data_IF_875517486180
#
_entry.id   IF_875517486180
#
_cell.length_a   1.000
_cell.length_b   1.000
_cell.length_c   1.000
_cell.angle_alpha   90.00
_cell.angle_beta   90.00
_cell.angle_gamma   90.00
#
_symmetry.space_group_name_H-M   'P 1'
#
loop_
_entity.id
_entity.type
_entity.pdbx_description
1 polymer ?
#
# COMPACT_ATOMS: atom_id res chain seq x y z
N UNK A 1 11.01 -2.27 21.51
CA UNK A 1 10.46 -2.88 20.80
C UNK A 1 9.40 -2.29 20.16
N UNK A 2 9.61 -2.25 18.89
CA UNK A 2 8.36 -1.67 18.14
C UNK A 2 7.54 -1.35 18.65
N UNK A 3 6.48 -0.20 18.18
CA UNK A 3 5.09 -0.15 17.95
C UNK A 3 4.35 0.29 17.24
N UNK A 4 2.98 0.71 17.01
CA UNK A 4 2.29 0.78 15.50
C UNK A 4 2.62 2.14 14.95
N UNK A 5 3.48 3.24 15.96
CA UNK A 5 3.49 4.89 15.60
C UNK A 5 5.42 4.56 14.94
N UNK A 6 5.72 3.48 15.70
CA UNK A 6 7.86 3.43 15.03
C UNK A 6 7.37 3.01 13.40
N UNK A 7 6.41 2.04 13.61
CA UNK A 7 6.14 1.17 12.35
C UNK A 7 5.63 2.22 10.99
N UNK A 8 5.32 3.48 11.89
CA UNK A 8 5.18 4.49 10.47
C UNK A 8 6.59 5.08 9.73
N UNK A 9 6.77 4.94 10.69
CA UNK A 9 8.47 6.18 10.64
C UNK A 9 9.69 5.60 9.77
N UNK A 10 9.74 4.00 9.43
CA UNK A 10 10.20 3.21 8.55
C UNK A 10 10.20 3.91 7.00
N UNK A 11 11.38 3.73 6.01
CA UNK A 11 11.59 4.46 5.11
C UNK A 11 10.59 3.54 3.78
N UNK A 12 9.80 2.76 4.07
CA UNK A 12 8.55 1.96 3.42
C UNK A 12 8.31 2.99 2.02
N UNK A 13 7.88 4.22 2.10
CA UNK A 13 7.81 4.98 1.10
C UNK A 13 8.71 4.93 -0.35
N UNK A 14 10.09 4.63 0.17
CA UNK A 14 10.26 4.53 -1.06
C UNK A 14 10.32 3.05 -2.06
N UNK A 15 10.05 2.50 -1.59
CA UNK A 15 9.35 1.07 -2.51
C UNK A 15 7.52 1.46 -2.73
N UNK A 16 7.00 2.02 -2.04
CA UNK A 16 5.80 2.59 -2.66
C UNK A 16 5.76 4.05 -3.89
N UNK A 17 7.05 4.70 -3.56
CA UNK A 17 7.26 5.55 -4.53
C UNK A 17 7.84 4.94 -6.06
N UNK A 18 8.54 4.18 -5.82
CA UNK A 18 8.71 3.22 -7.04
C UNK A 18 7.67 2.69 -7.39
N UNK A 19 6.92 2.18 -7.43
CA UNK A 19 6.01 1.56 -7.94
C UNK A 19 4.76 2.61 -8.34
N UNK A 20 5.06 3.64 -7.81
CA UNK A 20 4.18 4.45 -8.17
C UNK A 20 4.49 5.07 -9.29
N UNK A 21 5.77 5.78 -9.55
CA UNK A 21 6.82 6.49 -10.86
C UNK A 21 6.31 5.15 -11.52
N UNK A 22 6.58 4.14 -11.35
CA UNK A 22 6.01 3.06 -12.83
C UNK A 22 4.64 3.21 -13.33
N UNK A 23 3.82 3.33 -12.36
CA UNK A 23 2.50 3.53 -12.82
C UNK A 23 2.23 4.94 -13.49
N UNK A 24 2.63 5.97 -12.53
CA UNK A 24 2.42 7.38 -13.48
C UNK A 24 3.21 7.06 -15.01
N UNK A 25 4.55 6.73 -15.22
CA UNK A 25 5.27 6.57 -16.01
C UNK A 25 4.60 5.60 -17.50
N UNK A 26 4.35 4.25 -16.77
CA UNK A 26 3.71 3.65 -17.83
C UNK A 26 2.40 3.70 -18.58
N UNK A 27 1.10 4.63 -17.40
CA UNK A 27 -0.07 5.21 -17.64
C UNK A 27 0.08 6.40 -18.69
N UNK A 28 0.99 7.43 -18.27
CA UNK A 28 1.62 8.43 -19.53
C UNK A 28 1.85 7.87 -20.80
N UNK A 29 2.62 6.76 -20.96
CA UNK A 29 3.15 6.19 -22.01
C UNK A 29 2.17 6.05 -22.67
N UNK A 30 1.17 5.19 -22.01
CA UNK A 30 0.10 4.46 -22.73
C UNK A 30 -0.80 6.03 -23.52
N UNK A 31 -1.18 7.16 -22.90
CA UNK A 31 -2.07 8.44 -23.09
C UNK A 31 -1.11 8.97 -24.22
N UNK A 32 0.05 8.88 -24.36
CA UNK A 32 1.11 9.32 -24.99
C UNK A 32 0.97 8.48 -26.86
N UNK A 33 0.99 7.53 -26.65
CA UNK A 33 1.05 6.51 -27.72
C UNK A 33 -0.85 6.48 -28.23
N UNK A 34 -1.56 7.08 -27.03
CA UNK A 34 -2.87 6.91 -27.92
C UNK A 34 -3.17 8.78 -28.94
N UNK A 35 -2.34 9.20 -28.45
CA UNK A 35 -2.79 10.65 -29.09
C UNK A 35 -1.63 10.79 -30.29
N UNK A 36 -1.10 10.12 -30.71
CA UNK A 36 0.25 9.66 -31.90
C UNK A 36 -0.89 9.13 -32.55
N UNK A 37 -1.81 8.50 -32.39
CA UNK A 37 -2.83 7.67 -33.56
C UNK A 37 -3.38 9.01 -34.35
N UNK A 38 -3.57 8.69 -35.46
CA UNK A 38 -4.42 9.28 -36.36
C UNK A 38 -5.81 9.34 -36.19
N UNK A 39 -6.73 10.50 -36.98
CA UNK A 39 -8.15 10.37 -36.18
C UNK A 39 -8.73 9.01 -36.75
N UNK A 40 -8.94 7.97 -35.86
CA UNK A 40 -9.78 6.25 -35.87
C UNK A 40 -10.91 6.59 -35.99
N UNK A 41 -11.85 7.59 -36.70
CA UNK A 41 -13.15 7.68 -37.07
C UNK A 41 -13.33 7.13 -38.28
N UNK A 42 -12.28 6.91 -39.42
CA UNK A 42 -12.46 6.30 -40.67
C UNK A 42 -11.90 4.99 -40.36
N UNK A 43 -11.50 4.30 -39.52
CA UNK A 43 -10.80 2.77 -40.02
C UNK A 43 -12.27 2.14 -39.79
N UNK A 44 -11.85 0.93 -40.11
CA UNK A 44 -12.77 -0.40 -39.99
C UNK A 44 -12.25 -1.13 -38.57
N UNK A 45 -12.90 -2.07 -38.33
CA UNK A 45 -12.72 -3.05 -37.32
C UNK A 45 -11.75 -3.70 -37.63
N UNK A 46 -10.95 -4.31 -38.81
CA UNK A 46 -9.91 -4.73 -39.33
C UNK A 46 -8.80 -4.10 -38.45
N UNK A 47 -8.71 -2.59 -39.18
CA UNK A 47 -7.57 -1.44 -38.85
C UNK A 47 -7.54 -1.86 -37.23
N UNK A 48 -8.69 -1.74 -37.04
CA UNK A 48 -8.50 -1.02 -35.12
C UNK A 48 -7.73 -2.36 -34.53
N UNK A 49 -8.04 -3.86 -35.15
CA UNK A 49 -7.36 -5.19 -34.33
C UNK A 49 -6.05 -5.04 -35.17
N UNK A 50 -5.75 -4.32 -35.79
CA UNK A 50 -4.22 -4.41 -35.82
C UNK A 50 -3.13 -3.43 -35.45
N UNK A 51 -3.94 -2.19 -35.31
CA UNK A 51 -3.46 -0.88 -34.15
C UNK A 51 -3.22 -1.90 -32.82
N UNK A 52 -4.52 -2.58 -32.70
CA UNK A 52 -4.29 -2.89 -31.19
C UNK A 52 -3.42 -3.87 -30.56
N UNK A 53 -3.52 -4.86 -31.93
CA UNK A 53 -2.33 -5.42 -31.76
C UNK A 53 -0.18 -5.35 -31.42
N UNK A 54 -0.53 -4.39 -32.51
CA UNK A 54 0.81 -3.40 -32.96
C UNK A 54 1.11 -2.97 -31.78
N UNK A 55 0.09 -1.98 -30.82
CA UNK A 55 0.41 -1.21 -29.98
C UNK A 55 0.54 -1.98 -28.96
N UNK A 56 -0.58 -2.45 -28.49
CA UNK A 56 -0.05 -3.32 -27.21
C UNK A 56 1.10 -4.15 -27.00
N UNK A 57 1.62 -4.30 -28.19
CA UNK A 57 3.14 -5.34 -28.06
C UNK A 57 3.88 -4.65 -27.89
N UNK A 58 4.13 -3.31 -28.23
CA UNK A 58 4.66 -1.77 -27.85
C UNK A 58 4.83 -1.69 -26.47
N UNK A 59 3.70 -1.38 -25.90
CA UNK A 59 3.30 -0.91 -24.28
C UNK A 59 3.92 -2.48 -23.57
N UNK A 60 3.81 -3.75 -23.61
CA UNK A 60 4.29 -4.84 -23.04
C UNK A 60 5.42 -5.05 -23.20
N UNK A 61 6.12 -4.43 -24.62
CA UNK A 61 7.82 -4.45 -24.34
C UNK A 61 8.00 -3.41 -23.41
N UNK A 62 7.80 -2.36 -23.30
CA UNK A 62 8.29 -1.06 -22.38
C UNK A 62 7.82 -0.93 -21.46
N UNK A 63 7.06 -1.78 -20.85
CA UNK A 63 6.44 -2.11 -19.33
C UNK A 63 7.56 -2.68 -18.62
N UNK A 64 7.67 -3.92 -19.44
CA UNK A 64 8.70 -5.47 -19.20
C UNK A 64 10.11 -4.67 -18.95
N UNK A 65 10.52 -3.91 -20.12
CA UNK A 65 11.72 -3.22 -20.14
C UNK A 65 12.12 -2.34 -18.61
N UNK A 66 10.68 -1.23 -18.43
CA UNK A 66 10.91 -0.60 -16.69
C UNK A 66 10.74 -1.51 -15.28
N UNK A 67 9.92 -2.66 -15.83
CA UNK A 67 9.87 -3.30 -14.64
C UNK A 67 10.98 -3.95 -13.92
N UNK A 68 11.95 -5.00 -15.36
CA UNK A 68 13.66 -5.28 -15.02
C UNK A 68 14.10 -4.58 -14.79
N UNK A 69 14.57 -3.00 -15.18
CA UNK A 69 15.22 -1.93 -14.60
C UNK A 69 15.02 -1.64 -12.93
N UNK A 70 13.78 -1.86 -12.48
CA UNK A 70 13.70 -1.66 -11.12
C UNK A 70 14.09 -3.03 -10.12
N UNK A 71 14.15 -3.77 -10.99
CA UNK A 71 14.51 -5.32 -9.97
C UNK A 71 15.79 -4.78 -9.11
N UNK A 72 16.81 -4.48 -9.51
CA UNK A 72 18.19 -4.42 -8.52
C UNK A 72 17.92 -2.87 -7.36
N UNK A 73 17.18 -2.18 -7.54
CA UNK A 73 16.79 -0.98 -6.54
C UNK A 73 15.74 -1.54 -5.72
N UNK A 74 14.57 -2.20 -6.25
CA UNK A 74 13.62 -2.79 -5.42
C UNK A 74 14.22 -3.96 -4.37
N UNK A 75 15.19 -4.86 -4.91
CA UNK A 75 15.97 -5.64 -3.88
C UNK A 75 16.60 -4.91 -2.66
N UNK A 76 17.45 -3.77 -2.86
CA UNK A 76 18.14 -3.32 -2.43
C UNK A 76 17.25 -2.43 -1.27
N UNK A 77 16.30 -1.80 -1.68
CA UNK A 77 15.41 -0.67 -0.47
C UNK A 77 14.93 -2.03 0.35
N UNK A 78 14.64 -3.38 -0.20
CA UNK A 78 13.37 -4.01 0.44
C UNK A 78 14.32 -4.69 1.55
N UNK A 79 15.84 -5.06 1.41
CA UNK A 79 16.84 -5.39 1.84
C UNK A 79 16.69 -4.01 3.66
N UNK A 80 17.35 -3.40 2.65
CA UNK A 80 17.34 -2.22 4.24
C UNK A 80 16.74 -1.72 5.09
N UNK A 81 15.25 -2.04 4.50
CA UNK A 81 13.86 -1.92 4.94
C UNK A 81 13.81 -2.85 6.42
N UNK A 82 14.27 -4.30 5.94
CA UNK A 82 13.75 -5.46 6.57
C UNK A 82 15.13 -5.77 7.73
N UNK A 83 16.41 -5.39 7.60
CA UNK A 83 17.58 -4.87 8.27
C UNK A 83 17.34 -3.66 9.36
N UNK A 84 16.30 -3.09 8.50
CA UNK A 84 16.44 -1.67 10.10
C UNK A 84 14.81 -1.96 10.82
N UNK A 85 14.19 -2.67 10.30
CA UNK A 85 13.21 -3.38 11.28
C UNK A 85 13.59 -4.26 12.39
N UNK A 86 14.45 -5.24 11.54
CA UNK A 86 15.14 -6.53 12.86
C UNK A 86 15.96 -6.00 13.57
N UNK A 87 16.94 -4.16 13.41
CA UNK A 87 17.58 -3.69 14.41
C UNK A 87 16.68 -3.02 15.30
N UNK A 88 15.84 -2.10 15.06
CA UNK A 88 15.06 -1.41 15.69
C UNK A 88 14.12 -2.46 17.04
N UNK A 89 13.55 -4.10 16.29
CA UNK A 89 12.63 -4.59 17.31
C UNK A 89 13.92 -5.34 18.13
N UNK A 90 15.08 -5.85 17.48
CA UNK A 90 16.24 -6.50 18.76
C UNK A 90 16.55 -5.22 19.51
N UNK A 91 16.92 -4.01 19.18
CA UNK A 91 17.04 -3.04 20.21
C UNK A 91 16.08 -2.57 20.97
N UNK A 92 15.00 -3.29 21.13
CA UNK A 92 13.44 -3.20 22.37
C UNK A 92 13.71 -4.13 23.61
N UNK A 93 14.29 -5.09 22.91
CA UNK A 93 14.41 -6.30 23.88
C UNK A 93 15.69 -6.31 24.53
N UNK A 94 16.95 -4.85 24.16
CA UNK A 94 18.50 -5.36 24.69
C UNK A 94 18.20 -5.37 26.14
N UNK A 95 17.33 -4.65 26.76
CA UNK A 95 17.52 -4.99 28.15
C UNK A 95 16.88 -6.02 29.10
N UNK A 96 15.59 -6.52 28.34
CA UNK A 96 15.29 -7.73 28.98
C UNK A 96 16.33 -9.04 28.79
N UNK A 97 17.24 -8.58 27.33
CA UNK A 97 18.41 -9.71 27.55
C UNK A 97 19.03 -9.39 28.47
N UNK A 98 19.60 -8.62 28.84
CA UNK A 98 20.78 -7.74 30.30
C UNK A 98 20.09 -8.53 31.43
N UNK A 99 18.92 -7.99 31.94
CA UNK A 99 17.90 -8.58 33.04
C UNK A 99 17.93 -9.64 33.10
N UNK A 100 18.35 -10.61 32.40
CA UNK A 100 18.00 -12.36 31.91
C UNK A 100 19.15 -12.73 32.10
N UNK A 101 20.63 -12.19 32.33
CA UNK A 101 22.05 -12.48 32.12
C UNK A 101 22.20 -13.38 30.61
N UNK A 102 21.52 -13.29 29.63
CA UNK A 102 21.55 -13.41 28.46
C UNK A 102 22.58 -12.65 27.42
N UNK A 103 23.08 -13.42 26.55
CA UNK A 103 24.11 -12.42 25.42
C UNK A 103 23.29 -11.82 24.49
N UNK A 104 23.30 -11.12 24.54
CA UNK A 104 22.30 -9.64 23.35
C UNK A 104 23.00 -9.69 22.00
N UNK A 105 22.39 -10.63 21.44
CA UNK A 105 22.90 -10.93 20.14
C UNK A 105 21.73 -11.55 19.43
N UNK A 106 21.47 -11.14 18.05
CA UNK A 106 20.53 -11.60 16.92
C UNK A 106 20.70 -13.17 16.40
N UNK A 107 19.91 -13.97 16.85
CA UNK A 107 20.20 -15.54 17.24
C UNK A 107 20.35 -15.67 15.30
N UNK A 108 20.36 -16.90 14.72
CA UNK A 108 20.39 -17.43 14.03
C UNK A 108 18.97 -17.76 13.20
N UNK A 109 18.42 -18.05 14.15
CA UNK A 109 16.77 -18.38 14.10
C UNK A 109 15.72 -17.06 13.46
N UNK A 110 16.43 -16.13 14.33
CA UNK A 110 15.68 -14.49 14.00
C UNK A 110 16.31 -14.20 12.52
N UNK A 111 17.66 -14.00 12.24
CA UNK A 111 18.15 -14.11 10.96
C UNK A 111 17.53 -14.94 9.63
N UNK A 112 17.59 -15.94 9.93
CA UNK A 112 16.58 -16.90 9.19
C UNK A 112 15.27 -16.91 8.76
N UNK A 113 14.51 -16.53 9.89
CA UNK A 113 13.52 -15.94 9.89
C UNK A 113 13.12 -15.03 9.03
N UNK A 114 13.66 -13.62 9.35
CA UNK A 114 13.99 -12.54 8.47
C UNK A 114 14.09 -12.45 6.97
N UNK A 115 15.43 -13.52 6.55
CA UNK A 115 15.55 -13.74 5.32
C UNK A 115 14.08 -14.62 4.67
N UNK A 116 13.83 -15.77 5.54
CA UNK A 116 12.60 -15.94 4.75
C UNK A 116 11.27 -15.02 4.77
N UNK A 117 11.41 -14.05 5.26
CA UNK A 117 9.83 -13.32 4.93
C UNK A 117 10.78 -12.16 4.03
N UNK A 118 11.53 -11.92 3.73
CA UNK A 118 12.25 -10.60 2.67
C UNK A 118 12.32 -11.58 1.66
N UNK A 119 12.46 -13.02 1.43
CA UNK A 119 12.29 -13.63 -0.19
C UNK A 119 10.94 -13.55 -0.35
N UNK A 120 10.31 -13.89 0.39
CA UNK A 120 8.66 -14.45 0.34
C UNK A 120 7.97 -12.71 -0.30
N UNK A 121 8.50 -11.50 0.47
CA UNK A 121 8.19 -10.37 -0.25
C UNK A 121 8.42 -9.89 -1.13
N UNK A 122 10.24 -10.13 -1.30
CA UNK A 122 10.25 -10.02 -2.77
C UNK A 122 10.00 -10.77 -3.97
N UNK A 123 9.56 -11.82 -3.82
CA UNK A 123 8.88 -12.67 -4.71
C UNK A 123 7.29 -12.39 -5.14
N UNK A 124 6.81 -11.50 -4.22
CA UNK A 124 5.23 -11.39 -4.36
C UNK A 124 5.36 -9.74 -4.94
N UNK A 125 6.42 -8.65 -4.67
CA UNK A 125 6.51 -7.91 -5.33
C UNK A 125 6.84 -7.80 -6.63
N UNK A 126 7.70 -9.05 -6.84
CA UNK A 126 8.45 -9.80 -8.53
C UNK A 126 7.28 -9.93 -8.90
N UNK A 127 5.95 -10.65 -8.62
CA UNK A 127 5.13 -11.28 -9.63
C UNK A 127 4.22 -10.12 -9.76
N UNK A 128 4.12 -9.08 -8.71
CA UNK A 128 2.93 -7.91 -9.20
C UNK A 128 3.90 -7.14 -10.02
N UNK A 129 4.97 -6.72 -10.12
CA UNK A 129 5.58 -6.40 -11.73
C UNK A 129 5.50 -6.86 -12.75
N UNK A 130 5.82 -8.66 -12.83
CA UNK A 130 5.05 -9.25 -13.89
C UNK A 130 4.15 -8.95 -14.53
N UNK A 131 2.73 -8.97 -14.07
CA UNK A 131 1.09 -8.73 -14.31
C UNK A 131 1.44 -7.17 -13.97
N UNK A 132 2.32 -6.28 -14.20
CA UNK A 132 1.78 -4.60 -15.05
C UNK A 132 1.97 -4.86 -16.39
N UNK A 133 2.82 -5.74 -16.83
CA UNK A 133 3.08 -5.48 -18.28
C UNK A 133 1.90 -5.88 -19.23
N UNK A 134 1.17 -6.93 -18.69
CA UNK A 134 0.21 -7.87 -18.88
C UNK A 134 -0.81 -6.72 -18.53
N UNK A 135 -1.03 -6.08 -18.07
CA UNK A 135 -2.30 -5.16 -17.29
C UNK A 135 -2.16 -3.99 -18.05
N UNK A 136 -0.67 -3.44 -18.51
CA UNK A 136 -0.11 -2.23 -19.16
C UNK A 136 -0.98 -2.43 -21.29
N UNK A 137 -0.74 -3.66 -21.27
CA UNK A 137 -1.07 -3.93 -22.48
C UNK A 137 -2.63 -3.70 -22.81
N UNK A 138 -3.50 -5.21 -22.26
CA UNK A 138 -4.73 -4.74 -21.58
C UNK A 138 -5.35 -3.12 -21.50
N UNK A 139 -4.56 -2.58 -20.24
CA UNK A 139 -4.99 -1.38 -20.09
C UNK A 139 -5.01 -0.17 -21.43
N UNK A 140 -4.26 -0.45 -22.61
CA UNK A 140 -4.08 -0.03 -24.17
C UNK A 140 -5.49 -0.18 -24.97
N UNK A 141 -5.05 -1.67 -25.03
CA UNK A 141 -5.96 -2.21 -26.19
C UNK A 141 -7.58 -1.56 -25.43
N UNK A 142 -7.92 -1.70 -23.96
CA UNK A 142 -9.27 -1.50 -23.48
C UNK A 142 -9.50 -0.06 -23.92
N UNK A 143 -8.62 0.51 -23.69
CA UNK A 143 -8.55 2.56 -23.80
C UNK A 143 -8.89 2.90 -25.55
N UNK A 144 -8.29 2.19 -26.26
CA UNK A 144 -8.14 1.91 -28.07
C UNK A 144 -9.67 2.03 -28.10
N UNK A 145 -10.41 0.85 -27.44
CA UNK A 145 -11.48 0.22 -27.46
C UNK A 145 -12.94 1.13 -27.48
N UNK A 146 -12.57 1.70 -26.35
CA UNK A 146 -12.93 2.33 -25.79
C UNK A 146 -13.53 3.65 -26.79
N UNK A 147 -12.26 4.15 -26.77
CA UNK A 147 -12.33 5.25 -27.68
C UNK A 147 -12.72 5.26 -29.52
N UNK A 148 -12.60 4.42 -29.70
CA UNK A 148 -13.12 3.77 -30.93
C UNK A 148 -14.94 3.48 -31.16
N UNK A 149 -15.38 3.23 -29.50
CA UNK A 149 -16.53 2.75 -29.84
C UNK A 149 -17.31 4.36 -29.70
N UNK A 150 -16.73 4.91 -28.29
CA UNK A 150 -17.12 6.08 -28.76
C UNK A 150 -17.63 7.23 -29.91
N UNK A 151 -16.47 7.47 -30.86
CA UNK A 151 -16.35 7.79 -32.30
C UNK A 151 -17.69 6.92 -33.00
N UNK A 152 -17.31 5.66 -33.03
CA UNK A 152 -18.03 4.61 -34.21
C UNK A 152 -19.60 5.12 -34.04
N UNK A 153 -20.01 5.21 -32.41
CA UNK A 153 -21.24 5.40 -31.73
C UNK A 153 -21.84 6.59 -32.21
N UNK A 154 -21.55 7.21 -32.90
CA UNK A 154 -21.38 8.67 -33.45
C UNK A 154 -21.79 9.98 -31.88
N UNK A 155 -22.02 9.36 -30.97
CA UNK A 155 -21.97 10.21 -29.82
C UNK A 155 -20.90 11.01 -29.16
N UNK A 156 -19.68 10.97 -30.18
CA UNK A 156 -18.43 12.10 -29.50
C UNK A 156 -18.16 11.99 -31.02
N UNK A 157 -17.57 13.22 -30.78
CA UNK A 157 -16.07 13.55 -31.84
C UNK A 157 -15.08 12.65 -31.24
N UNK A 158 -14.13 12.86 -31.92
CA UNK A 158 -12.51 12.06 -31.84
C UNK A 158 -11.94 12.89 -30.84
N UNK A 159 -12.24 14.41 -30.67
CA UNK A 159 -11.42 15.01 -29.60
C UNK A 159 -11.70 14.81 -28.57
N UNK A 160 -13.49 14.78 -28.38
CA UNK A 160 -14.27 14.59 -27.34
C UNK A 160 -14.22 13.38 -26.61
N UNK A 161 -13.99 12.02 -27.38
CA UNK A 161 -13.69 11.03 -27.24
C UNK A 161 -12.03 10.49 -26.31
N UNK A 162 -11.57 11.03 -27.34
CA UNK A 162 -9.87 11.26 -26.65
C UNK A 162 -9.97 11.87 -25.56
N UNK A 163 -10.19 13.05 -25.44
CA UNK A 163 -10.09 13.68 -23.81
C UNK A 163 -10.95 12.80 -22.85
N UNK A 164 -12.25 12.24 -23.06
CA UNK A 164 -12.93 11.44 -22.27
C UNK A 164 -11.93 9.92 -21.87
N UNK A 165 -11.57 9.36 -22.83
CA UNK A 165 -10.60 8.25 -22.79
C UNK A 165 -9.38 8.42 -22.30
N UNK A 166 -8.36 9.89 -22.40
CA UNK A 166 -7.37 10.01 -21.39
C UNK A 166 -7.70 10.64 -19.78
N UNK A 167 -8.94 11.50 -19.58
CA UNK A 167 -9.02 11.31 -18.33
C UNK A 167 -9.54 10.28 -17.42
N UNK A 168 -10.20 9.30 -18.47
CA UNK A 168 -10.58 7.84 -17.68
C UNK A 168 -9.35 7.11 -17.41
N UNK A 169 -8.18 7.12 -17.85
CA UNK A 169 -6.95 6.29 -17.88
C UNK A 169 -6.03 7.10 -16.60
N UNK A 170 -6.01 8.43 -17.20
CA UNK A 170 -5.51 9.49 -15.93
C UNK A 170 -5.91 8.66 -14.09
N UNK A 171 -6.98 8.77 -14.35
CA UNK A 171 -8.02 8.68 -12.62
C UNK A 171 -7.48 7.09 -12.43
N UNK A 172 -7.76 6.03 -13.54
CA UNK A 172 -7.43 4.99 -13.42
C UNK A 172 -6.36 4.29 -13.37
N UNK A 173 -5.36 4.55 -13.42
CA UNK A 173 -4.41 3.86 -13.79
C UNK A 173 -3.97 2.80 -14.54
N UNK A 174 -3.16 2.39 -13.95
CA UNK A 174 -2.70 0.78 -14.34
C UNK A 174 -3.50 -0.03 -13.13
N UNK A 175 -4.12 -1.03 -13.69
CA UNK A 175 -4.86 -1.31 -12.05
C UNK A 175 -4.29 -3.46 -12.61
N UNK A 176 -4.29 -3.42 -11.05
CA UNK A 176 -3.99 -5.23 -10.74
C UNK A 176 -5.22 -5.70 -10.40
N UNK A 177 -5.88 -6.90 -10.70
CA UNK A 177 -6.75 -7.85 -10.03
C UNK A 177 -5.97 -8.46 -8.41
N UNK A 178 -6.73 -8.33 -7.45
CA UNK A 178 -6.97 -8.95 -6.45
C UNK A 178 -6.94 -10.42 -6.64
N UNK A 179 -6.82 -11.68 -5.68
CA UNK A 179 -7.24 -12.64 -5.59
C UNK A 179 -8.56 -13.14 -5.52
N UNK A 180 -9.52 -12.12 -4.69
CA UNK A 180 -10.72 -12.17 -5.24
C UNK A 180 -11.33 -11.10 -6.53
N UNK A 181 -10.58 -11.04 -7.62
CA UNK A 181 -11.11 -10.42 -8.83
C UNK A 181 -11.14 -9.11 -8.55
N UNK A 182 -11.00 -8.59 -7.81
CA UNK A 182 -11.39 -6.79 -7.80
C UNK A 182 -10.08 -6.05 -7.98
N UNK A 183 -10.12 -5.18 -8.73
CA UNK A 183 -9.15 -4.68 -9.39
C UNK A 183 -8.78 -3.35 -8.10
N UNK A 184 -7.46 -3.50 -7.89
CA UNK A 184 -6.52 -2.68 -7.36
C UNK A 184 -5.69 -2.08 -8.03
N UNK A 185 -5.29 -0.71 -7.26
CA UNK A 185 -4.20 0.17 -7.90
C UNK A 185 -2.80 -0.26 -7.93
N UNK A 186 -1.92 -0.38 -8.15
CA UNK A 186 -0.43 -0.85 -7.79
C UNK A 186 0.41 -0.17 -6.30
N UNK A 187 -0.06 0.90 -6.52
CA UNK A 187 0.62 1.40 -4.94
C UNK A 187 -0.12 0.80 -3.97
N UNK A 188 -1.73 0.55 -3.76
CA UNK A 188 -2.78 0.29 -2.71
C UNK A 188 -1.97 -1.12 -2.67
N UNK A 189 -2.03 -1.80 -3.49
CA UNK A 189 -1.16 -3.55 -3.67
C UNK A 189 -0.11 -3.52 -3.18
N UNK A 190 1.05 -2.88 -3.09
CA UNK A 190 1.97 -2.67 -3.21
C UNK A 190 2.11 -2.27 -1.55
N UNK A 191 1.88 -1.04 -1.11
CA UNK A 191 1.28 -0.46 0.20
C UNK A 191 0.76 -1.85 1.38
N UNK A 192 -0.05 -2.56 0.98
CA UNK A 192 -0.54 -3.50 1.16
C UNK A 192 0.28 -5.08 1.77
N UNK A 193 1.07 -5.32 0.68
CA UNK A 193 1.65 -5.98 1.09
C UNK A 193 2.81 -5.92 1.91
N UNK A 194 3.83 -4.66 1.52
CA UNK A 194 4.69 -4.16 1.78
C UNK A 194 4.22 -4.07 3.63
N UNK A 195 3.06 -3.10 4.19
CA UNK A 195 2.82 -3.42 5.57
C UNK A 195 2.18 -4.16 6.14
N UNK A 196 1.62 -5.31 5.41
CA UNK A 196 1.51 -6.71 6.17
C UNK A 196 2.84 -7.33 6.91
N UNK A 197 3.66 -7.81 5.54
CA UNK A 197 4.84 -8.26 5.50
C UNK A 197 5.97 -7.52 6.83
N UNK A 198 5.93 -6.04 6.93
CA UNK A 198 6.90 -5.48 7.92
C UNK A 198 6.23 -5.88 9.78
N UNK A 199 4.53 -6.00 9.79
CA UNK A 199 4.09 -6.03 10.95
C UNK A 199 4.24 -7.58 11.14
N UNK A 200 3.88 -8.21 10.23
CA UNK A 200 4.08 -9.98 10.49
C UNK A 200 5.89 -9.85 10.86
N UNK A 201 6.94 -9.48 10.55
CA UNK A 201 8.20 -9.48 10.57
C UNK A 201 8.11 -9.37 12.45
N UNK A 202 7.51 -8.07 12.58
CA UNK A 202 7.92 -7.25 13.86
C UNK A 202 7.16 -8.66 14.86
N UNK A 203 6.26 -8.92 14.44
CA UNK A 203 5.39 -9.75 15.33
C UNK A 203 6.32 -11.37 15.56
N UNK A 204 6.99 -12.15 13.95
CA UNK A 204 7.63 -12.84 14.37
C UNK A 204 8.85 -13.05 14.80
N UNK A 205 9.46 -11.71 14.80
CA UNK A 205 10.84 -11.79 15.84
C UNK A 205 10.45 -11.47 16.60
N UNK A 206 9.54 -10.53 17.50
CA UNK A 206 9.21 -11.06 18.79
C UNK A 206 8.62 -12.70 19.50
N UNK A 207 8.46 -13.48 18.58
CA UNK A 207 7.88 -14.17 18.86
C UNK A 207 9.15 -15.67 19.44
N UNK A 208 10.17 -15.03 18.34
CA UNK A 208 11.07 -16.05 18.33
C UNK A 208 12.11 -15.32 19.31
N UNK A 209 12.36 -14.56 20.28
CA UNK A 209 12.97 -13.76 20.91
C UNK A 209 12.08 -14.23 22.45
N UNK A 210 10.92 -13.93 22.18
CA UNK A 210 10.14 -14.19 23.64
C UNK A 210 10.35 -16.14 23.51
N UNK A 211 10.51 -16.65 23.04
CA UNK A 211 10.78 -18.54 23.09
C UNK A 211 12.45 -18.08 23.99
N UNK A 212 13.00 -17.22 23.40
CA UNK A 212 14.58 -17.65 23.72
C UNK A 212 14.75 -16.84 25.31
N UNK A 213 13.63 -15.61 25.55
CA UNK A 213 13.98 -14.73 26.83
C UNK A 213 12.81 -15.77 27.86
N UNK A 214 12.24 -17.32 27.62
CA UNK A 214 11.19 -17.50 28.65
C UNK A 214 10.24 -16.71 28.78
N UNK A 215 9.63 -16.25 27.52
CA UNK A 215 8.36 -15.37 28.41
C UNK A 215 7.33 -16.18 28.82
N UNK A 216 6.30 -15.69 29.17
CA UNK A 216 5.27 -16.01 30.14
C UNK A 216 4.24 -15.04 29.96
N UNK A 217 4.02 -13.95 28.82
CA UNK A 217 3.08 -13.02 28.41
C UNK A 217 3.36 -12.28 27.29
N UNK A 218 2.21 -11.73 26.94
CA UNK A 218 2.52 -11.05 25.27
C UNK A 218 1.98 -9.62 25.86
N UNK A 219 2.72 -8.32 25.11
CA UNK A 219 2.10 -7.00 25.67
C UNK A 219 1.72 -6.59 23.93
N UNK A 220 0.75 -6.29 23.92
CA UNK A 220 0.30 -5.80 22.96
C UNK A 220 -0.01 -4.15 22.82
N UNK A 221 0.49 -4.13 21.41
CA UNK A 221 0.35 -2.30 21.52
C UNK A 221 -1.44 -1.83 21.40
N UNK A 222 -1.47 -0.64 21.70
CA UNK A 222 -2.58 0.20 21.84
C UNK A 222 -3.03 0.58 20.17
N UNK A 223 -3.81 0.20 19.31
CA UNK A 223 -3.94 1.04 17.96
C UNK A 223 -5.98 1.80 18.28
N UNK A 224 -5.68 3.01 18.70
CA UNK A 224 -6.99 3.71 19.07
C UNK A 224 -8.43 3.47 18.21
N UNK A 225 -7.88 3.25 16.68
CA UNK A 225 -8.48 2.80 15.55
C UNK A 225 -8.88 1.32 14.85
N UNK A 226 -8.39 0.34 16.40
CA UNK A 226 -8.66 -1.00 16.20
C UNK A 226 -10.24 -1.32 15.41
N UNK A 227 -10.12 -2.37 15.03
CA UNK A 227 -10.95 -3.14 14.55
C UNK A 227 -11.82 -3.46 15.50
N UNK A 228 -13.66 -3.62 15.59
CA UNK A 228 -14.19 -3.80 17.14
C UNK A 228 -13.92 -5.67 17.42
N UNK A 229 -13.20 -6.37 16.32
CA UNK A 229 -13.26 -7.54 16.65
C UNK A 229 -11.93 -7.77 17.63
N UNK A 230 -10.71 -6.92 17.42
CA UNK A 230 -9.89 -7.21 17.94
C UNK A 230 -9.67 -5.89 19.29
N UNK A 231 -10.77 -5.54 19.87
CA UNK A 231 -10.85 -4.86 21.21
C UNK A 231 -9.91 -5.94 22.52
N UNK A 232 -10.65 -6.97 22.00
CA UNK A 232 -9.98 -7.95 23.10
C UNK A 232 -8.75 -8.12 23.52
N UNK A 233 -7.71 -7.37 21.66
CA UNK A 233 -6.13 -7.72 22.58
C UNK A 233 -5.75 -6.24 22.44
N UNK A 234 -6.87 -5.00 22.06
CA UNK A 234 -6.17 -4.04 22.02
C UNK A 234 -5.31 -3.83 22.91
N UNK A 235 -4.15 -3.45 23.74
CA UNK A 235 -3.36 -2.70 24.48
C UNK A 235 -3.89 -3.47 25.27
N UNK A 236 -3.58 -4.39 25.60
CA UNK A 236 -3.12 -5.39 26.93
C UNK A 236 -2.07 -6.52 27.32
N UNK A 237 -1.97 -6.56 28.17
CA UNK A 237 -1.09 -7.41 28.54
C UNK A 237 -1.49 -8.81 28.65
N UNK A 238 -1.05 -9.91 28.17
CA UNK A 238 -2.26 -11.02 28.91
C UNK A 238 -1.08 -12.15 28.93
N UNK A 239 -1.60 -13.42 29.52
CA UNK A 239 -0.42 -14.93 29.31
C UNK A 239 -0.51 -15.41 28.28
N UNK A 240 0.88 -16.24 27.80
CA UNK A 240 0.62 -16.80 26.59
C UNK A 240 -0.60 -17.59 26.57
N UNK A 241 -0.92 -18.79 27.46
CA UNK A 241 -2.03 -19.27 27.41
C UNK A 241 -2.90 -18.56 26.66
N UNK A 242 -3.48 -17.41 27.69
CA UNK A 242 -5.08 -16.70 27.01
C UNK A 242 -4.59 -16.35 25.77
N UNK A 243 -3.11 -15.86 25.24
CA UNK A 243 -2.94 -15.09 23.99
C UNK A 243 -3.56 -16.23 22.65
N UNK A 244 -2.57 -17.51 23.00
CA UNK A 244 -3.06 -18.35 22.13
C UNK A 244 -4.58 -18.42 21.82
N UNK A 245 -5.57 -18.03 22.36
CA UNK A 245 -6.90 -18.01 21.96
C UNK A 245 -7.41 -16.90 20.70
N UNK A 246 -6.30 -16.04 20.60
CA UNK A 246 -6.80 -14.78 20.02
C UNK A 246 -5.36 -13.92 19.04
N UNK A 247 -4.64 -14.97 18.93
CA UNK A 247 -3.14 -15.03 18.26
C UNK A 247 -3.81 -14.51 16.82
N UNK A 248 -4.45 -15.14 16.76
CA UNK A 248 -5.33 -15.49 14.44
C UNK A 248 -6.02 -14.03 14.83
N UNK A 249 -6.09 -12.88 15.45
CA UNK A 249 -6.93 -11.56 15.17
C UNK A 249 -5.77 -11.13 14.51
N UNK A 250 -4.04 -11.37 15.10
CA UNK A 250 -3.23 -10.93 14.85
C UNK A 250 -2.41 -11.09 13.48
N UNK A 251 -2.72 -12.20 12.81
CA UNK A 251 -2.61 -12.54 11.31
C UNK A 251 -3.65 -11.65 10.35
N UNK A 252 -4.61 -11.64 10.90
CA UNK A 252 -5.65 -11.05 9.60
C UNK A 252 -5.32 -9.95 8.70
N UNK A 253 -5.44 -9.66 7.71
CA UNK A 253 -4.78 -9.05 6.71
C UNK A 253 -5.21 -7.62 7.56
N UNK A 254 -4.53 -6.41 7.29
CA UNK A 254 -4.65 -5.28 7.76
C UNK A 254 -4.63 -5.19 9.24
N UNK A 255 -4.23 -5.91 10.08
CA UNK A 255 -3.88 -5.92 11.38
C UNK A 255 -2.45 -5.27 11.78
N UNK A 256 -2.61 -4.42 12.39
CA UNK A 256 -1.30 -3.33 12.63
C UNK A 256 -0.90 -3.65 14.46
N UNK A 257 -1.85 -4.15 14.60
CA UNK A 257 -1.04 -4.71 16.34
C UNK A 257 0.46 -5.31 16.51
N UNK A 258 0.98 -4.85 17.09
CA UNK A 258 1.95 -5.20 17.40
C UNK A 258 2.42 -5.86 18.51
N UNK A 259 2.64 -7.47 19.20
CA UNK A 259 2.65 -8.15 19.88
C UNK A 259 4.29 -8.57 20.14
N UNK A 260 3.96 -7.90 21.32
CA UNK A 260 6.12 -8.06 22.17
C UNK A 260 5.54 -8.96 23.13
N UNK A 261 6.53 -9.96 22.98
CA UNK A 261 7.09 -11.33 24.24
C UNK A 261 7.50 -10.43 25.21
N UNK A 262 6.69 -11.06 26.38
CA UNK A 262 7.78 -10.27 27.81
C UNK A 262 7.65 -11.45 28.74
N UNK A 263 8.47 -11.65 29.79
CA UNK A 263 8.20 -12.38 31.02
C UNK A 263 7.92 -11.18 32.43
N UNK A 264 7.14 -11.13 32.78
CA UNK A 264 6.74 -10.46 33.95
C UNK A 264 6.39 -11.40 35.02
N UNK A 265 6.84 -11.10 36.61
CA UNK A 265 6.68 -11.88 37.94
C UNK A 265 5.17 -12.37 38.12
N UNK A 266 4.30 -11.40 37.61
CA UNK A 266 2.76 -11.33 37.82
C UNK A 266 2.53 -12.53 37.09
N UNK A 267 2.64 -12.75 35.97
CA UNK A 267 2.16 -13.56 34.86
C UNK A 267 2.78 -15.26 35.40
N UNK A 268 3.58 -15.42 36.39
CA UNK A 268 4.12 -16.75 36.38
C UNK A 268 3.02 -17.63 37.20
N UNK A 269 3.02 -18.46 36.62
CA UNK A 269 1.96 -19.73 36.90
C UNK A 269 0.45 -19.41 36.57
N UNK A 270 -0.03 -17.92 35.74
CA UNK A 270 -1.09 -17.25 35.71
C UNK A 270 -2.00 -17.73 34.14
N UNK A 271 -2.61 -18.63 33.83
CA UNK A 271 -2.93 -19.57 32.29
C UNK A 271 -3.75 -18.25 31.93
N UNK A 272 -4.72 -17.73 32.83
CA UNK A 272 -5.83 -17.15 32.10
C UNK A 272 -5.88 -15.26 32.35
N UNK A 273 -4.64 -14.75 32.83
CA UNK A 273 -4.64 -13.67 33.20
C UNK A 273 -4.51 -12.30 31.99
N UNK A 274 -4.97 -11.56 32.41
CA UNK A 274 -5.33 -10.54 31.72
C UNK A 274 -5.31 -9.26 32.39
N UNK A 275 -3.95 -8.46 31.51
CA UNK A 275 -3.92 -6.80 32.27
C UNK A 275 -4.92 -5.55 31.37
N UNK A 276 -6.14 -5.28 31.61
CA UNK A 276 -6.39 -4.61 30.64
C UNK A 276 -5.64 -3.01 31.29
N UNK A 277 -5.26 -2.15 30.09
CA UNK A 277 -4.02 -0.73 30.51
C UNK A 277 -5.01 0.14 30.61
N UNK A 278 -6.76 0.27 30.72
CA UNK A 278 -7.56 1.02 31.01
C UNK A 278 -7.68 2.11 29.44
N UNK A 279 -8.45 0.97 28.62
CA UNK A 279 -8.94 1.39 27.45
C UNK A 279 -10.58 2.16 27.33
N UNK A 280 -10.42 2.46 25.83
CA UNK A 280 -11.98 3.27 25.84
C UNK A 280 -12.94 2.03 25.87
N UNK A 281 -13.92 2.74 25.56
CA UNK A 281 -15.46 2.20 25.82
C UNK A 281 -16.06 1.55 24.44
N UNK A 282 -16.58 0.55 24.69
CA UNK A 282 -16.99 -0.40 23.72
C UNK A 282 -17.59 0.61 22.30
N UNK A 283 -18.53 1.97 22.95
CA UNK A 283 -19.21 3.30 21.81
C UNK A 283 -17.56 4.05 21.54
N UNK A 284 -16.90 3.97 22.11
CA UNK A 284 -15.83 5.05 22.10
C UNK A 284 -14.71 4.36 20.46
N UNK A 285 -14.16 2.97 20.90
CA UNK A 285 -14.09 2.16 20.10
C UNK A 285 -14.55 2.71 18.58
N UNK A 286 -16.29 2.02 18.71
CA UNK A 286 -17.24 2.42 17.50
C UNK A 286 -16.81 3.47 16.67
N UNK A 287 -16.93 4.71 17.15
CA UNK A 287 -16.78 5.60 17.07
C UNK A 287 -15.43 5.86 16.67
N UNK A 288 -14.40 5.56 17.25
CA UNK A 288 -12.79 6.07 16.42
C UNK A 288 -12.46 5.65 15.21
N UNK A 289 -12.98 3.99 15.16
CA UNK A 289 -12.69 3.37 14.13
C UNK A 289 -13.78 3.82 12.80
N UNK A 290 -15.22 4.38 13.13
CA UNK A 290 -15.96 5.17 11.62
C UNK A 290 -15.42 6.50 11.37
N UNK A 291 -14.79 6.94 12.31
CA UNK A 291 -13.99 8.22 12.20
C UNK A 291 -12.54 8.10 10.92
N UNK A 292 -12.16 6.94 11.31
CA UNK A 292 -10.71 6.51 11.05
C UNK A 292 -11.03 6.02 9.69
N UNK A 293 -11.92 5.10 9.16
CA UNK A 293 -12.44 4.75 7.91
C UNK A 293 -12.94 5.71 6.91
N UNK A 294 -13.53 6.61 7.58
CA UNK A 294 -13.95 8.03 6.59
C UNK A 294 -12.73 8.66 6.51
N UNK A 295 -11.90 9.12 7.28
CA UNK A 295 -10.40 10.20 7.08
C UNK A 295 -9.42 9.49 6.04
N UNK A 296 -9.59 7.98 6.04
CA UNK A 296 -8.68 7.04 4.98
C UNK A 296 -9.10 6.64 3.90
N UNK A 297 -11.20 7.17 3.82
CA UNK A 297 -11.94 7.17 2.51
C UNK A 297 -11.26 8.07 1.58
N UNK A 298 -11.28 9.70 2.91
CA UNK A 298 -11.00 10.95 2.05
C UNK A 298 -9.81 10.96 1.57
N UNK A 299 -8.60 10.57 2.43
CA UNK A 299 -7.27 10.47 1.83
C UNK A 299 -6.62 9.76 1.00
N UNK A 300 -7.80 8.29 0.31
CA UNK A 300 -7.45 7.64 -0.53
C UNK A 300 -7.74 9.01 -1.84
N UNK A 301 -8.98 9.34 -1.60
CA UNK A 301 -9.55 10.57 -2.51
C UNK A 301 -8.46 11.24 -2.97
N UNK A 302 -7.81 11.74 -1.85
CA UNK A 302 -6.05 12.72 -2.36
C UNK A 302 -4.88 11.78 -2.94
N UNK A 303 -4.87 10.41 -2.59
CA UNK A 303 -3.71 10.12 -3.14
C UNK A 303 -4.47 9.62 -4.91
N UNK A 304 -5.32 9.65 -5.24
CA UNK A 304 -6.37 9.37 -6.51
C UNK A 304 -6.06 10.40 -7.17
N UNK A 305 -5.92 11.72 -6.74
CA UNK A 305 -6.60 12.78 -7.41
C UNK A 305 -4.92 13.04 -7.83
N UNK A 306 -4.19 13.00 -6.32
CA UNK A 306 -2.75 12.88 -6.79
C UNK A 306 -1.84 12.50 -8.18
N UNK A 307 -2.03 11.17 -8.34
CA UNK A 307 -1.85 10.28 -9.39
C UNK A 307 -1.83 10.40 -10.17
N UNK A 308 -3.54 11.05 -10.75
CA UNK A 308 -4.21 11.60 -11.90
C UNK A 308 -3.55 12.61 -12.20
N UNK A 309 -3.19 14.05 -11.19
CA UNK A 309 -2.42 15.21 -11.72
C UNK A 309 -0.62 14.83 -12.33
N UNK A 310 -0.46 13.52 -11.49
CA UNK A 310 1.29 13.16 -11.70
C UNK A 310 1.05 12.65 -13.16
N UNK A 311 -0.08 11.07 -13.55
CA UNK A 311 -0.03 11.00 -14.67
C UNK A 311 -0.26 12.53 -16.23
N UNK A 312 -1.06 13.00 -15.84
CA UNK A 312 -1.36 14.17 -16.81
C UNK A 312 -0.45 15.30 -16.93
N UNK A 313 0.45 15.34 -15.87
CA UNK A 313 1.37 16.49 -15.83
C UNK A 313 2.56 15.42 -16.64
N UNK A 314 2.62 14.24 -16.48
CA UNK A 314 4.20 13.70 -17.60
C UNK A 314 3.62 13.48 -19.00
N UNK A 315 2.34 13.31 -19.54
CA UNK A 315 1.57 13.25 -20.32
C UNK A 315 1.69 14.55 -21.57
N UNK A 316 1.68 14.10 -22.91
CA UNK A 316 1.87 15.18 -23.83
C UNK A 316 1.08 16.48 -23.74
N UNK A 317 1.52 18.16 -22.84
CA UNK A 317 0.87 18.58 -22.65
C UNK A 317 0.69 19.75 -24.11
N UNK A 318 1.55 19.52 -24.83
CA UNK A 318 0.88 20.12 -26.14
C UNK A 318 -0.19 20.15 -27.14
N UNK A 319 -0.66 18.84 -26.21
CA UNK A 319 -2.20 18.45 -26.68
C UNK A 319 -3.16 19.29 -25.39
N UNK A 320 -4.22 19.71 -26.08
CA UNK A 320 -4.94 21.09 -25.71
C UNK A 320 -6.13 19.69 -24.90
N UNK A 321 -6.34 18.45 -24.92
CA UNK A 321 -7.32 17.95 -24.35
C UNK A 321 -6.30 17.27 -23.12
N UNK A 322 -5.08 16.62 -22.74
CA UNK A 322 -4.19 16.37 -21.84
C UNK A 322 -4.35 17.97 -21.20
N UNK A 323 -3.86 19.25 -21.31
CA UNK A 323 -4.21 20.58 -20.61
C UNK A 323 -5.54 20.35 -19.71
N UNK A 324 -6.44 20.52 -20.57
CA UNK A 324 -7.78 20.93 -20.29
C UNK A 324 -8.29 19.74 -18.40
N UNK A 325 -7.85 18.61 -19.10
CA UNK A 325 -7.74 17.36 -17.87
C UNK A 325 -6.84 18.07 -16.72
N UNK A 326 -5.89 18.37 -16.63
CA UNK A 326 -4.69 19.02 -15.89
C UNK A 326 -5.48 19.71 -15.05
N UNK A 327 -5.86 20.69 -15.75
CA UNK A 327 -6.51 21.45 -14.76
C UNK A 327 -7.25 21.09 -13.67
N UNK A 328 -8.46 20.54 -14.67
CA UNK A 328 -9.42 20.15 -13.58
C UNK A 328 -8.88 19.29 -12.99
N UNK A 329 -7.89 18.50 -12.52
CA UNK A 329 -7.45 17.15 -12.08
C UNK A 329 -6.85 17.95 -10.98
N UNK A 330 -6.23 19.25 -11.37
CA UNK A 330 -5.54 20.10 -10.56
C UNK A 330 -6.23 21.04 -9.45
N UNK A 331 -7.86 21.31 -10.11
CA UNK A 331 -8.89 21.94 -8.73
C UNK A 331 -9.31 20.68 -8.34
N UNK A 332 -10.14 19.53 -8.86
CA UNK A 332 -10.39 18.37 -8.09
C UNK A 332 -9.05 17.96 -6.74
N UNK A 333 -7.95 17.63 -6.77
CA UNK A 333 -7.31 17.45 -5.95
C UNK A 333 -7.23 18.74 -4.86
N UNK A 334 -7.01 19.84 -4.93
CA UNK A 334 -7.30 21.04 -4.21
C UNK A 334 -8.36 20.61 -3.13
N UNK A 335 -9.88 20.29 -3.74
CA UNK A 335 -10.93 20.19 -3.06
C UNK A 335 -11.19 18.95 -2.35
N UNK A 336 -10.07 17.73 -2.28
CA UNK A 336 -10.24 16.27 -2.02
C UNK A 336 -9.51 16.81 -0.86
N UNK A 337 -8.08 17.39 -1.27
CA UNK A 337 -7.48 18.14 0.34
C UNK A 337 -7.87 19.04 1.09
N UNK A 338 -8.69 19.85 0.79
CA UNK A 338 -9.63 20.78 1.70
C UNK A 338 -10.61 19.77 2.25
N UNK A 339 -11.49 19.19 1.90
CA UNK A 339 -12.55 17.88 2.53
C UNK A 339 -11.63 17.15 3.15
N UNK A 340 -10.30 16.51 3.03
CA UNK A 340 -9.46 15.65 3.83
C UNK A 340 -9.30 16.18 5.46
N UNK A 341 -8.54 17.59 5.50
CA UNK A 341 -7.95 18.68 6.44
C UNK A 341 -9.54 18.79 7.73
N UNK A 342 -10.47 19.36 6.82
CA UNK A 342 -11.60 19.34 7.12
C UNK A 342 -11.97 18.35 8.23
N UNK A 343 -12.64 17.36 7.43
CA UNK A 343 -12.75 16.26 8.16
C UNK A 343 -12.18 15.61 9.24
N UNK A 344 -11.04 16.00 8.90
CA UNK A 344 -9.85 15.58 10.38
C UNK A 344 -10.32 16.62 11.56
N UNK A 345 -10.08 17.85 10.86
CA UNK A 345 -9.99 19.17 12.11
C UNK A 345 -12.01 18.82 13.02
N UNK A 346 -12.66 18.90 11.80
CA UNK A 346 -14.40 18.75 12.51
C UNK A 346 -14.36 17.39 13.78
N UNK A 347 -13.29 16.23 13.22
CA UNK A 347 -13.42 15.20 14.46
C UNK A 347 -12.30 15.37 15.21
N UNK A 348 -11.66 16.33 15.32
CA UNK A 348 -10.98 16.58 16.50
C UNK A 348 -9.57 15.09 16.50
N UNK A 349 -9.20 14.94 15.11
CA UNK A 349 -8.11 13.84 14.79
C UNK A 349 -7.01 14.94 13.91
N UNK A 350 -5.98 14.13 14.12
CA UNK A 350 -4.93 14.85 13.18
C UNK A 350 -4.53 14.59 12.08
N UNK A 351 -3.86 15.53 11.06
CA UNK A 351 -3.78 15.35 10.09
C UNK A 351 -2.74 14.40 9.49
N UNK A 352 -3.24 12.98 9.30
CA UNK A 352 -1.70 11.97 8.75
C UNK A 352 -1.91 12.34 7.51
N UNK A 353 -0.48 12.74 7.06
CA UNK A 353 0.86 13.32 5.96
C UNK A 353 0.74 11.87 5.28
N UNK A 354 1.50 10.73 5.64
CA UNK A 354 1.54 9.69 5.50
C UNK A 354 0.31 8.55 4.61
N UNK A 355 -1.26 8.96 5.59
CA UNK A 355 -2.41 8.44 4.51
C UNK A 355 -2.43 9.29 3.07
N UNK A 356 -2.26 10.09 3.02
CA UNK A 356 -2.12 10.75 1.87
C UNK A 356 -1.09 10.97 1.01
N UNK A 357 0.21 9.98 1.69
CA UNK A 357 1.56 9.95 0.78
C UNK A 357 1.16 9.67 -1.26
N UNK A 358 1.41 10.23 -1.67
CA UNK A 358 1.78 9.85 -3.21
C UNK A 358 3.19 10.33 -3.65
N UNK A 359 3.91 9.57 -4.74
CA UNK A 359 5.21 10.03 -5.01
C UNK A 359 5.03 11.52 -6.07
N UNK A 360 6.02 12.46 -5.89
CA UNK A 360 5.41 13.58 -7.05
C UNK A 360 4.89 14.72 -6.39
N UNK A 361 4.11 14.49 -5.03
CA UNK A 361 3.74 15.86 -4.43
C UNK A 361 4.34 15.31 -2.99
N UNK A 362 5.46 16.00 -2.77
CA UNK A 362 5.59 16.18 -1.90
C UNK A 362 5.54 17.37 -0.96
N UNK A 363 4.33 17.95 0.12
CA UNK A 363 3.62 18.75 0.97
C UNK A 363 2.64 19.22 0.59
#
# INVERSE_FOLDING_TARGET
>A
MITPQKMSEFEKNKIIDMFSKLNQDLTSSIIKKLQQNEDISSFTKAQMRVLARQGGKEVFNEALNKVNGLSRERKKQLLRLFEELQNEQMKGYKQTYEAKGLEYQVSNEVQQLVDSIYRQTDKELKNMTKSIAFSSKTTYINALDDLYTKVASGSFDYSSAMKSTINALAEKGITLKDRAGRNTTLETAVRRNLMTSLTQTANDIAKQVGDEIGANCVVIGHTPYCRPTHRVIDGVVMSLDKFKKYEYLTEEPNCYHIVNYDWRPEFENKKDKVRDNGHLTNAQYNKNYEIRQKQTYYARQVRDKKEQVAILSKSDKRNNATNEELIKAKKELRNSQMKYRQYSKSNGIDIDYELTWQNGYNK
#
